data_IF_703874892652
#
_entry.id   IF_703874892652
#
_cell.length_a   1.000
_cell.length_b   1.000
_cell.length_c   1.000
_cell.angle_alpha   90.00
_cell.angle_beta   90.00
_cell.angle_gamma   90.00
#
_symmetry.space_group_name_H-M   'P 1'
#
loop_
_entity.id
_entity.type
_entity.pdbx_description
1 polymer ?
#
# COMPACT_ATOMS: atom_id res chain seq x y z
N UNK A 1 -28.48 20.52 -32.95
CA UNK A 1 -27.62 19.43 -32.99
C UNK A 1 -26.37 19.70 -32.22
N UNK A 2 -26.18 20.47 -31.13
CA UNK A 2 -25.03 20.89 -30.04
C UNK A 2 -25.29 20.72 -28.48
N UNK A 3 -26.13 20.08 -28.52
CA UNK A 3 -26.87 19.96 -27.22
C UNK A 3 -26.76 18.36 -26.41
N UNK A 4 -25.20 17.66 -27.31
CA UNK A 4 -25.42 16.58 -26.85
C UNK A 4 -23.84 16.28 -26.20
N UNK A 5 -23.11 17.51 -25.97
CA UNK A 5 -21.65 17.00 -25.02
C UNK A 5 -22.48 18.12 -24.03
N UNK A 6 -21.82 18.20 -22.47
CA UNK A 6 -22.01 19.09 -21.51
C UNK A 6 -20.94 20.49 -21.67
N UNK A 7 -21.12 21.32 -21.45
CA UNK A 7 -20.02 22.46 -21.37
C UNK A 7 -18.87 21.92 -20.46
N UNK A 8 -18.15 22.62 -20.69
CA UNK A 8 -16.81 22.71 -20.15
C UNK A 8 -16.85 23.30 -18.34
N UNK A 9 -17.96 24.45 -18.33
CA UNK A 9 -18.38 25.04 -17.28
C UNK A 9 -19.23 24.17 -16.27
N UNK A 10 -19.64 23.19 -16.85
CA UNK A 10 -20.47 22.82 -15.85
C UNK A 10 -19.46 21.51 -14.40
N UNK A 11 -18.60 21.20 -15.23
CA UNK A 11 -17.78 20.18 -14.68
C UNK A 11 -17.01 21.34 -13.06
N UNK A 12 -17.07 22.40 -13.12
CA UNK A 12 -16.24 23.31 -11.86
C UNK A 12 -17.67 23.96 -11.01
N UNK A 13 -18.85 23.54 -11.42
CA UNK A 13 -20.03 24.02 -10.76
C UNK A 13 -20.16 23.28 -9.48
N UNK A 14 -19.72 21.67 -9.06
CA UNK A 14 -19.91 21.02 -7.85
C UNK A 14 -20.77 20.02 -7.92
N UNK A 15 -21.20 19.71 -9.00
CA UNK A 15 -22.71 18.74 -9.62
C UNK A 15 -21.84 17.32 -8.63
N UNK A 16 -22.36 17.16 -7.82
CA UNK A 16 -22.02 15.58 -7.10
C UNK A 16 -22.91 14.85 -7.78
N UNK A 17 -21.60 13.89 -8.49
CA UNK A 17 -21.86 12.35 -8.53
C UNK A 17 -22.17 12.07 -7.31
N UNK A 18 -23.03 11.22 -6.99
CA UNK A 18 -23.59 10.85 -5.91
C UNK A 18 -22.47 9.62 -5.45
N UNK A 19 -21.25 10.10 -4.83
CA UNK A 19 -20.48 9.22 -4.29
C UNK A 19 -21.03 8.70 -2.70
N UNK A 20 -21.56 7.51 -3.23
CA UNK A 20 -22.28 6.66 -2.20
C UNK A 20 -21.07 6.23 -1.24
N UNK A 21 -21.19 6.26 0.02
CA UNK A 21 -20.11 6.60 1.30
C UNK A 21 -18.75 5.30 1.17
N UNK A 22 -17.68 5.96 1.29
CA UNK A 22 -16.53 5.20 1.09
C UNK A 22 -16.15 3.95 1.75
N UNK A 23 -17.10 3.20 2.46
CA UNK A 23 -17.48 1.68 3.44
C UNK A 23 -17.56 0.96 3.21
N UNK A 24 -17.77 0.62 1.54
CA UNK A 24 -17.48 -0.27 0.64
C UNK A 24 -16.45 -0.87 -0.28
N UNK A 25 -15.39 -1.08 -0.33
CA UNK A 25 -13.82 -1.13 -0.91
C UNK A 25 -15.04 -1.19 -2.35
N UNK A 26 -14.04 -0.50 -3.46
CA UNK A 26 -14.53 -1.13 -4.77
C UNK A 26 -14.30 -2.08 -5.64
N UNK A 27 -15.90 -2.91 -4.93
CA UNK A 27 -16.14 -3.73 -6.02
C UNK A 27 -16.12 -4.00 -7.36
N UNK A 28 -15.58 -4.78 -8.03
CA UNK A 28 -15.72 -4.72 -9.92
C UNK A 28 -16.91 -4.97 -10.78
N UNK A 29 -17.78 -5.40 -9.58
CA UNK A 29 -19.23 -4.90 -10.11
C UNK A 29 -19.30 -3.62 -10.42
N UNK A 30 -19.21 -2.82 -9.52
CA UNK A 30 -19.42 -1.10 -9.91
C UNK A 30 -18.72 -0.86 -11.31
N UNK A 31 -17.55 -1.55 -11.16
CA UNK A 31 -16.94 -0.88 -12.71
C UNK A 31 -17.44 -1.66 -13.84
N UNK A 32 -17.60 -2.69 -14.25
CA UNK A 32 -18.82 -3.71 -15.18
C UNK A 32 -20.28 -2.70 -15.06
N UNK A 33 -20.51 -2.34 -13.94
CA UNK A 33 -22.30 -1.98 -13.80
C UNK A 33 -21.76 -0.35 -14.55
N UNK A 34 -20.92 0.33 -14.35
CA UNK A 34 -20.48 1.57 -14.92
C UNK A 34 -20.33 1.78 -16.09
N UNK A 35 -19.24 0.83 -16.94
CA UNK A 35 -18.57 0.94 -18.40
C UNK A 35 -19.93 0.16 -19.12
N UNK A 36 -20.83 -0.66 -18.25
CA UNK A 36 -22.41 -1.62 -19.10
C UNK A 36 -23.30 -0.27 -18.99
N UNK A 37 -23.39 0.70 -18.54
CA UNK A 37 -24.10 1.78 -18.20
C UNK A 37 -23.76 3.02 -19.34
N UNK A 38 -22.94 2.60 -19.64
CA UNK A 38 -21.91 4.24 -20.41
C UNK A 38 -22.12 3.46 -22.06
N UNK A 39 -22.09 2.12 -21.99
CA UNK A 39 -22.06 1.74 -23.25
C UNK A 39 -23.59 1.19 -24.03
N UNK A 40 -24.28 1.10 -23.17
CA UNK A 40 -25.78 0.97 -22.93
C UNK A 40 -25.85 -0.77 -24.05
N UNK A 41 -26.55 -0.51 -24.97
CA UNK A 41 -27.32 -2.14 -25.93
C UNK A 41 -25.61 -2.22 -26.11
N UNK A 42 -24.44 -1.57 -26.65
CA UNK A 42 -23.65 -2.12 -27.13
C UNK A 42 -22.46 -3.21 -26.19
N UNK A 43 -22.92 -3.17 -24.82
CA UNK A 43 -22.35 -3.62 -24.05
C UNK A 43 -22.67 -5.13 -23.85
N UNK A 44 -23.28 -5.65 -24.77
CA UNK A 44 -23.90 -7.04 -24.85
C UNK A 44 -22.56 -7.60 -25.82
N UNK A 45 -22.31 -6.89 -26.55
CA UNK A 45 -21.63 -7.18 -27.51
C UNK A 45 -19.86 -7.75 -26.82
N UNK A 46 -19.41 -6.98 -26.29
CA UNK A 46 -18.49 -7.57 -25.26
C UNK A 46 -18.70 -8.31 -24.06
N UNK A 47 -19.45 -8.63 -23.81
CA UNK A 47 -19.82 -9.98 -22.77
C UNK A 47 -19.65 -11.13 -22.91
N UNK A 48 -18.64 -11.59 -22.08
CA UNK A 48 -18.47 -13.35 -22.98
C UNK A 48 -19.03 -14.20 -22.01
N UNK A 49 -19.13 -15.61 -22.52
CA UNK A 49 -19.71 -16.28 -21.81
C UNK A 49 -18.42 -16.81 -20.60
N UNK A 50 -17.68 -16.26 -20.87
CA UNK A 50 -16.19 -16.76 -19.45
C UNK A 50 -16.01 -15.59 -18.57
N UNK A 51 -16.91 -14.42 -18.75
CA UNK A 51 -16.94 -13.82 -17.43
C UNK A 51 -17.32 -13.98 -16.45
N UNK A 52 -17.94 -14.80 -16.37
CA UNK A 52 -18.69 -15.30 -14.89
C UNK A 52 -17.36 -16.01 -14.28
N UNK A 53 -16.98 -16.90 -15.19
CA UNK A 53 -16.22 -18.26 -14.60
C UNK A 53 -14.59 -17.29 -14.53
N UNK A 54 -14.35 -16.20 -14.53
CA UNK A 54 -12.97 -15.38 -14.13
C UNK A 54 -13.31 -14.80 -12.62
N UNK A 55 -15.04 -14.53 -12.26
CA UNK A 55 -15.04 -14.08 -10.76
C UNK A 55 -15.97 -15.33 -10.25
N UNK A 56 -16.00 -16.72 -10.58
CA UNK A 56 -16.57 -18.10 -9.39
C UNK A 56 -15.32 -18.13 -8.34
N UNK A 57 -13.85 -17.92 -9.42
CA UNK A 57 -12.62 -18.38 -8.15
C UNK A 57 -11.83 -17.08 -7.29
N UNK A 58 -13.47 -16.73 -6.48
CA UNK A 58 -12.88 -16.25 -5.37
C UNK A 58 -11.08 -15.59 -4.58
N UNK A 59 -10.71 -15.20 -5.05
CA UNK A 59 -9.39 -14.45 -4.21
C UNK A 59 -8.23 -15.35 -4.59
N UNK A 60 -7.75 -15.40 -5.95
CA UNK A 60 -6.43 -15.33 -6.38
C UNK A 60 -6.04 -14.80 -8.23
N UNK A 61 -6.20 -13.73 -8.54
CA UNK A 61 -5.59 -13.26 -9.95
C UNK A 61 -4.71 -12.31 -9.76
N UNK A 62 -4.45 -12.11 -8.39
CA UNK A 62 -2.70 -11.43 -7.86
C UNK A 62 -1.62 -11.87 -7.17
N UNK A 63 -1.94 -13.10 -7.18
CA UNK A 63 -0.82 -13.80 -7.41
C UNK A 63 -0.24 -14.08 -5.68
N UNK A 64 -1.16 -14.35 -5.03
CA UNK A 64 -0.97 -14.81 -3.45
C UNK A 64 -1.40 -16.13 -3.20
N UNK A 65 -1.31 -17.26 -4.30
CA UNK A 65 -1.90 -18.58 -3.41
C UNK A 65 -1.95 -19.70 -4.21
N UNK A 66 -0.43 -20.24 -3.63
CA UNK A 66 -0.56 -21.92 -4.48
C UNK A 66 0.02 -22.10 -6.40
N UNK A 67 1.29 -22.82 -6.45
CA UNK A 67 1.78 -22.67 -7.93
C UNK A 67 1.16 -23.97 -9.06
N UNK A 68 0.15 -24.26 -8.63
CA UNK A 68 -1.08 -25.25 -9.49
C UNK A 68 -1.49 -24.60 -10.81
N UNK A 69 -2.25 -22.98 -10.22
CA UNK A 69 -2.95 -22.44 -11.47
C UNK A 69 -2.57 -21.84 -12.46
N UNK A 70 -1.42 -21.36 -12.64
CA UNK A 70 -0.45 -20.37 -13.60
C UNK A 70 -0.42 -21.22 -14.74
N UNK A 71 -0.28 -22.60 -14.78
CA UNK A 71 0.31 -23.18 -16.20
C UNK A 71 -0.99 -23.35 -16.79
N UNK A 72 -2.16 -23.26 -16.16
CA UNK A 72 -3.38 -23.43 -16.84
C UNK A 72 -4.12 -22.01 -17.67
N UNK A 73 -3.71 -21.11 -17.05
CA UNK A 73 -3.98 -19.56 -17.44
C UNK A 73 -3.22 -19.43 -18.54
N UNK A 74 -1.57 -19.40 -18.51
CA UNK A 74 -0.61 -19.22 -19.57
C UNK A 74 -1.04 -20.44 -20.61
N UNK A 75 -1.51 -21.36 -20.84
CA UNK A 75 -2.00 -22.11 -21.92
C UNK A 75 -2.86 -21.62 -22.55
N UNK A 76 -4.00 -21.21 -22.06
CA UNK A 76 -5.01 -20.63 -22.14
C UNK A 76 -4.70 -19.49 -23.31
N UNK A 77 -4.37 -18.96 -22.87
CA UNK A 77 -3.67 -17.13 -23.09
C UNK A 77 -2.91 -17.47 -24.46
N UNK A 78 -1.78 -18.82 -24.37
CA UNK A 78 -0.98 -19.08 -25.52
C UNK A 78 -1.56 -19.68 -26.55
N UNK A 79 -2.94 -20.81 -26.49
CA UNK A 79 -3.43 -20.85 -27.34
C UNK A 79 -4.79 -20.08 -28.18
N UNK A 80 -4.44 -18.66 -27.64
CA UNK A 80 -5.77 -17.91 -28.61
C UNK A 80 -4.99 -16.72 -29.20
N UNK A 81 -3.42 -16.82 -29.32
CA UNK A 81 -2.46 -15.94 -29.87
C UNK A 81 -1.24 -17.21 -30.48
N UNK A 82 -1.38 -16.67 -31.99
CA UNK A 82 -0.41 -17.79 -32.58
C UNK A 82 0.97 -16.94 -31.74
N UNK A 83 1.88 -18.66 -31.37
CA UNK A 83 3.13 -18.38 -31.02
C UNK A 83 4.41 -17.72 -32.03
N UNK A 84 4.16 -16.47 -31.39
CA UNK A 84 5.42 -15.43 -31.39
C UNK A 84 7.14 -16.28 -31.71
N UNK A 85 7.31 -16.88 -30.66
CA UNK A 85 8.78 -17.55 -30.09
C UNK A 85 8.95 -18.74 -31.48
N UNK A 86 7.91 -19.58 -32.22
CA UNK A 86 8.22 -20.31 -33.06
C UNK A 86 8.55 -19.36 -34.14
N UNK A 87 10.22 -19.03 -34.70
CA UNK A 87 10.71 -18.63 -35.86
C UNK A 87 9.66 -19.04 -36.96
N UNK A 88 9.20 -18.68 -37.22
CA UNK A 88 8.48 -18.46 -38.70
C UNK A 88 9.25 -18.88 -39.82
N UNK A 89 9.64 -20.72 -40.01
CA UNK A 89 11.03 -21.30 -41.15
C UNK A 89 10.53 -21.05 -41.81
N UNK A 90 8.69 -20.57 -42.10
CA UNK A 90 8.67 -19.91 -43.59
C UNK A 90 8.46 -18.26 -44.08
N UNK A 91 9.89 -17.59 -43.30
CA UNK A 91 10.03 -16.05 -43.47
C UNK A 91 11.56 -16.31 -44.25
N UNK A 92 11.79 -16.28 -45.46
CA UNK A 92 12.89 -15.70 -45.78
C UNK A 92 13.86 -14.33 -45.39
N UNK A 93 14.54 -14.37 -46.00
CA UNK A 93 15.62 -13.08 -45.38
C UNK A 93 15.07 -11.16 -45.61
N UNK A 94 13.70 -11.41 -46.96
CA UNK A 94 13.13 -10.65 -47.20
C UNK A 94 11.82 -10.25 -46.58
N UNK A 95 11.10 -10.86 -45.72
CA UNK A 95 10.20 -10.87 -45.34
C UNK A 95 9.34 -11.30 -45.95
N UNK A 96 9.62 -12.73 -46.92
CA UNK A 96 7.85 -13.49 -48.11
C UNK A 96 7.84 -14.46 -47.54
N UNK A 97 6.80 -14.60 -46.62
CA UNK A 97 6.24 -15.71 -46.14
C UNK A 97 6.33 -16.96 -47.38
N UNK A 98 7.36 -17.80 -46.94
CA UNK A 98 7.35 -19.28 -48.01
C UNK A 98 5.90 -20.64 -47.88
N UNK A 99 5.21 -20.50 -46.65
CA UNK A 99 4.08 -21.09 -46.26
C UNK A 99 3.21 -22.03 -47.25
N UNK A 100 3.11 -23.03 -47.71
CA UNK A 100 1.99 -24.13 -48.53
C UNK A 100 0.67 -23.98 -47.70
N UNK A 101 0.37 -23.09 -46.93
CA UNK A 101 -0.92 -22.87 -47.27
C UNK A 101 -1.51 -22.26 -48.17
N UNK A 102 -3.27 -22.04 -48.32
CA UNK A 102 -3.47 -21.38 -49.43
C UNK A 102 -3.13 -19.92 -49.21
N UNK A 103 -1.94 -19.18 -49.87
CA UNK A 103 -1.73 -18.19 -49.79
C UNK A 103 -1.88 -17.50 -50.93
N UNK A 104 -2.69 -16.74 -50.95
CA UNK A 104 -3.08 -15.15 -51.76
C UNK A 104 -2.08 -14.42 -52.03
N UNK A 105 -1.65 -14.86 -53.17
CA UNK A 105 0.12 -13.87 -53.94
C UNK A 105 -0.22 -12.86 -54.32
N UNK A 106 -0.32 -11.67 -53.76
CA UNK A 106 -0.07 -10.25 -54.13
C UNK A 106 1.38 -10.43 -54.28
N UNK A 107 1.57 -10.25 -55.71
CA UNK A 107 2.65 -9.82 -56.92
C UNK A 107 1.89 -8.52 -56.84
N UNK A 108 2.94 -7.70 -55.53
CA UNK A 108 2.89 -6.15 -55.96
C UNK A 108 3.97 -6.15 -56.22
N UNK A 109 4.21 -6.05 -57.57
CA UNK A 109 5.85 -5.80 -58.37
C UNK A 109 6.46 -4.67 -58.11
N UNK A 110 6.26 -3.49 -57.64
CA UNK A 110 6.60 -2.82 -56.70
C UNK A 110 7.57 -2.67 -55.57
N UNK A 111 8.86 -3.01 -56.14
CA UNK A 111 10.13 -2.87 -55.41
C UNK A 111 10.40 -0.98 -55.09
N UNK A 112 10.60 -0.28 -53.80
CA UNK A 112 10.44 0.90 -53.58
C UNK A 112 12.05 0.93 -53.51
N UNK A 113 12.71 1.71 -54.63
CA UNK A 113 14.30 2.13 -55.04
C UNK A 113 14.14 3.34 -53.98
N UNK A 114 13.80 3.49 -52.95
CA UNK A 114 14.50 4.86 -52.27
C UNK A 114 15.85 5.36 -53.16
N UNK A 115 15.12 6.17 -54.20
CA UNK A 115 15.90 7.33 -54.53
C UNK A 115 15.61 8.47 -53.52
N UNK A 116 17.25 8.48 -53.03
CA UNK A 116 17.58 10.02 -51.75
C UNK A 116 16.57 11.06 -52.92
N UNK A 117 15.58 11.72 -52.86
CA UNK A 117 14.82 12.37 -53.06
C UNK A 117 14.54 13.42 -51.94
N UNK A 118 15.21 14.93 -52.11
CA UNK A 118 14.68 15.76 -50.98
C UNK A 118 13.75 15.39 -50.36
N UNK A 119 13.36 14.53 -48.97
CA UNK A 119 12.08 14.79 -48.25
C UNK A 119 11.63 16.32 -48.11
N UNK A 120 10.16 15.88 -48.85
CA UNK A 120 9.69 16.73 -49.31
C UNK A 120 9.22 17.79 -47.63
N UNK A 121 8.90 19.37 -48.00
CA UNK A 121 9.33 20.25 -46.83
C UNK A 121 8.29 20.17 -45.80
N UNK A 122 7.03 19.29 -45.99
CA UNK A 122 5.89 19.31 -45.18
C UNK A 122 6.27 18.25 -44.03
N UNK A 123 7.46 17.43 -44.38
CA UNK A 123 7.35 15.95 -43.76
C UNK A 123 8.46 16.66 -42.87
N UNK A 124 9.76 17.24 -43.46
CA UNK A 124 10.50 18.07 -42.61
C UNK A 124 9.93 18.81 -41.06
N UNK A 125 9.23 19.67 -41.62
CA UNK A 125 8.22 20.32 -40.52
C UNK A 125 7.14 19.29 -39.81
N UNK A 126 7.28 18.60 -40.09
CA UNK A 126 6.16 17.12 -39.24
C UNK A 126 6.85 16.87 -38.17
N UNK A 127 8.32 16.19 -38.85
CA UNK A 127 9.30 15.50 -38.01
C UNK A 127 9.66 16.23 -37.01
N UNK A 128 10.40 18.00 -37.28
CA UNK A 128 10.85 18.66 -36.47
C UNK A 128 9.71 18.96 -35.40
N UNK A 129 8.31 19.66 -35.64
CA UNK A 129 7.34 19.60 -34.57
C UNK A 129 6.97 18.28 -33.90
N UNK A 130 7.06 16.81 -33.94
CA UNK A 130 7.10 15.76 -33.61
C UNK A 130 8.27 15.90 -32.85
N UNK A 131 9.93 16.12 -33.12
CA UNK A 131 10.83 16.06 -31.87
C UNK A 131 10.68 16.69 -31.05
N UNK A 132 10.39 18.33 -31.28
CA UNK A 132 10.27 18.97 -30.12
C UNK A 132 9.05 18.81 -29.27
N UNK A 133 8.21 18.50 -29.53
CA UNK A 133 7.14 17.38 -29.09
C UNK A 133 7.64 16.67 -27.82
N UNK A 134 8.43 15.70 -27.98
CA UNK A 134 9.14 14.59 -27.70
C UNK A 134 10.35 15.14 -26.74
N UNK A 135 10.59 15.62 -27.07
CA UNK A 135 11.99 16.60 -26.47
C UNK A 135 11.33 17.32 -25.06
N UNK A 136 10.32 18.40 -25.83
CA UNK A 136 9.42 19.06 -23.87
C UNK A 136 9.03 17.82 -23.68
N UNK A 137 8.08 16.53 -23.85
CA UNK A 137 7.74 15.11 -23.00
C UNK A 137 8.81 14.69 -22.22
N UNK A 138 10.14 14.93 -22.60
CA UNK A 138 10.78 14.20 -22.32
C UNK A 138 11.73 15.20 -21.27
N UNK A 139 11.65 16.40 -21.11
CA UNK A 139 12.05 17.36 -20.05
C UNK A 139 11.62 17.06 -19.15
N UNK A 140 9.68 17.36 -19.54
CA UNK A 140 8.94 16.97 -18.42
C UNK A 140 9.13 15.85 -17.50
N UNK A 141 9.40 14.57 -18.25
CA UNK A 141 9.41 13.12 -17.43
C UNK A 141 10.55 13.32 -16.66
N UNK A 142 11.57 14.06 -17.68
CA UNK A 142 13.70 13.87 -16.51
C UNK A 142 12.93 15.01 -15.38
N UNK A 143 12.31 16.22 -15.39
CA UNK A 143 12.07 17.04 -14.01
C UNK A 143 11.53 16.20 -12.75
N UNK A 144 10.38 15.40 -13.33
CA UNK A 144 9.61 14.39 -12.36
C UNK A 144 10.33 13.87 -11.87
N UNK A 145 11.00 12.73 -12.69
CA UNK A 145 11.76 11.74 -12.30
C UNK A 145 13.51 12.49 -11.13
N UNK A 146 13.24 13.78 -11.30
CA UNK A 146 14.59 14.49 -10.22
C UNK A 146 14.08 14.83 -9.40
N UNK A 147 12.47 15.49 -9.57
CA UNK A 147 12.07 15.52 -8.15
C UNK A 147 11.01 14.51 -7.34
N UNK A 148 10.69 13.22 -8.22
CA UNK A 148 10.79 11.97 -7.01
C UNK A 148 11.98 11.57 -6.96
N UNK A 149 12.84 11.45 -7.06
CA UNK A 149 14.48 11.22 -6.72
C UNK A 149 14.63 12.20 -5.53
N UNK A 150 14.52 13.50 -5.27
CA UNK A 150 14.79 14.22 -4.93
C UNK A 150 14.27 13.93 -3.28
N UNK A 151 12.49 13.37 -3.10
CA UNK A 151 11.69 13.40 -2.45
C UNK A 151 12.06 12.32 -1.74
N UNK A 152 12.40 11.17 -2.52
CA UNK A 152 12.74 9.86 -1.77
C UNK A 152 14.15 10.18 -1.09
N UNK A 153 15.16 11.41 -1.61
CA UNK A 153 16.19 11.11 -0.70
C UNK A 153 15.98 11.96 0.95
N UNK A 154 14.73 12.95 0.40
CA UNK A 154 14.21 13.24 1.95
C UNK A 154 13.52 12.58 2.69
N UNK A 155 12.70 11.73 2.45
CA UNK A 155 11.90 10.88 2.68
C UNK A 155 12.76 10.27 3.67
N UNK A 156 14.36 9.95 3.01
CA UNK A 156 15.16 8.64 4.08
C UNK A 156 15.64 9.58 4.90
N UNK A 157 16.15 11.05 4.58
CA UNK A 157 16.54 11.46 5.75
C UNK A 157 15.41 11.93 6.83
N UNK A 158 14.42 12.15 6.49
CA UNK A 158 13.49 12.12 7.69
C UNK A 158 12.86 11.23 8.04
N UNK A 159 13.48 9.67 7.67
CA UNK A 159 12.72 8.88 7.88
C UNK A 159 14.49 8.23 9.24
N UNK A 160 15.42 8.60 8.93
CA UNK A 160 16.46 8.66 9.90
C UNK A 160 16.46 9.68 10.99
N UNK A 161 15.98 11.07 10.94
CA UNK A 161 15.84 12.32 11.72
C UNK A 161 14.90 11.61 12.51
N UNK A 162 13.64 11.27 12.59
CA UNK A 162 12.60 11.01 13.14
C UNK A 162 12.83 9.82 14.17
N UNK A 163 13.27 8.68 13.40
CA UNK A 163 14.09 7.34 14.22
C UNK A 163 15.01 7.87 15.23
N UNK A 164 16.15 8.79 15.22
CA UNK A 164 16.60 8.97 15.61
C UNK A 164 16.62 9.88 17.19
N UNK A 165 15.42 11.11 17.00
CA UNK A 165 14.55 11.52 17.93
C UNK A 165 13.92 10.59 18.82
N UNK A 166 13.03 9.81 17.96
CA UNK A 166 12.64 8.50 18.62
C UNK A 166 13.17 7.72 20.05
N UNK A 167 14.50 7.34 19.15
CA UNK A 167 15.46 6.28 19.49
C UNK A 167 15.96 6.98 20.97
N UNK A 168 16.44 8.44 20.80
CA UNK A 168 16.81 9.54 22.00
C UNK A 168 15.97 9.94 22.78
N UNK A 169 14.70 9.99 22.37
CA UNK A 169 13.16 9.90 23.50
C UNK A 169 13.01 9.20 24.48
N UNK A 170 13.16 7.94 23.98
CA UNK A 170 12.75 6.64 24.52
C UNK A 170 13.75 6.43 25.36
N UNK A 171 15.25 6.60 24.90
CA UNK A 171 16.32 6.47 25.82
C UNK A 171 16.23 7.21 26.93
N UNK A 172 15.98 8.50 27.13
CA UNK A 172 15.80 9.29 27.78
C UNK A 172 14.68 9.15 28.98
N UNK A 173 13.88 8.62 27.99
CA UNK A 173 12.58 8.45 28.95
C UNK A 173 13.33 7.07 29.99
N UNK A 174 13.45 5.99 29.54
CA UNK A 174 13.62 5.08 29.94
C UNK A 174 15.24 5.56 31.09
N UNK A 175 15.71 6.20 30.81
CA UNK A 175 16.89 6.88 31.73
C UNK A 175 16.33 7.24 33.08
N UNK A 176 15.48 8.54 32.81
CA UNK A 176 14.21 9.39 33.32
C UNK A 176 13.44 8.00 34.50
N UNK A 177 12.48 7.00 33.84
CA UNK A 177 12.15 6.17 34.48
C UNK A 177 13.18 5.53 35.63
N UNK A 178 14.45 5.27 35.14
CA UNK A 178 15.57 4.63 35.68
C UNK A 178 15.92 5.35 36.96
N UNK A 179 16.19 6.89 37.18
CA UNK A 179 16.07 7.76 38.11
C UNK A 179 15.35 7.69 39.07
N UNK A 180 14.05 7.99 38.27
CA UNK A 180 12.49 7.88 39.26
C UNK A 180 12.08 6.81 40.08
N UNK A 181 13.13 5.47 39.84
CA UNK A 181 12.68 4.13 40.23
C UNK A 181 13.56 3.89 41.28
N UNK A 182 15.26 4.35 40.90
CA UNK A 182 16.06 4.47 41.92
C UNK A 182 15.54 5.79 43.09
N UNK A 183 15.07 6.98 42.99
CA UNK A 183 14.79 7.74 43.50
C UNK A 183 13.37 7.10 44.33
N UNK A 184 12.59 6.79 44.03
CA UNK A 184 11.13 6.00 44.29
C UNK A 184 11.80 5.13 45.69
N UNK A 185 12.98 3.93 45.14
CA UNK A 185 13.67 3.50 45.60
C UNK A 185 14.55 3.79 47.15
N UNK A 186 15.12 4.75 47.00
CA UNK A 186 15.81 5.32 48.20
C UNK A 186 14.84 6.36 49.09
N UNK A 187 13.67 6.92 48.36
CA UNK A 187 12.62 7.12 49.33
C UNK A 187 12.17 6.62 50.18
N UNK A 188 12.00 5.08 49.45
CA UNK A 188 11.13 3.83 50.24
C UNK A 188 12.46 3.25 51.35
N UNK A 189 13.27 3.26 50.99
CA UNK A 189 14.29 3.09 52.20
C UNK A 189 14.40 3.80 53.26
N UNK A 190 14.87 4.95 52.75
CA UNK A 190 14.91 6.37 53.80
C UNK A 190 13.85 7.28 54.67
N UNK A 191 12.65 7.00 54.14
CA UNK A 191 11.84 7.56 54.55
C UNK A 191 10.48 6.34 55.46
N UNK A 192 10.42 7.15 56.81
CA UNK A 192 9.05 6.33 57.49
C UNK A 192 9.41 4.91 58.27
N UNK A 193 8.92 5.04 59.29
CA UNK A 193 8.79 3.49 59.97
C UNK A 193 9.22 3.02 59.26
N UNK A 194 9.43 1.17 59.88
CA UNK A 194 9.98 0.05 59.00
C UNK A 194 8.87 -0.71 58.74
N UNK A 195 7.35 -0.19 59.16
CA UNK A 195 6.07 -0.58 58.71
C UNK A 195 5.39 0.09 57.60
N UNK A 196 6.12 1.68 57.42
CA UNK A 196 5.46 2.13 56.07
C UNK A 196 6.31 1.65 55.21
N UNK A 197 7.53 1.00 55.40
CA UNK A 197 8.29 0.64 54.05
C UNK A 197 7.79 -0.85 52.92
N UNK A 198 7.65 -1.69 54.33
CA UNK A 198 6.98 -3.12 54.34
C UNK A 198 5.65 -2.78 53.80
N UNK A 199 4.74 -2.26 54.00
CA UNK A 199 3.18 -1.67 53.04
C UNK A 199 3.57 -0.96 51.76
N UNK A 200 5.12 0.04 51.42
CA UNK A 200 5.14 0.42 49.93
C UNK A 200 5.46 -1.01 49.27
N UNK A 201 6.04 -1.60 50.30
CA UNK A 201 6.81 -3.11 48.75
C UNK A 201 5.50 -4.16 48.84
N UNK A 202 5.01 -4.20 49.54
CA UNK A 202 3.81 -5.21 49.46
C UNK A 202 2.39 -4.32 48.81
N UNK A 203 2.90 -3.19 48.12
CA UNK A 203 1.72 -2.50 47.67
C UNK A 203 0.13 -2.83 48.30
N UNK A 204 -0.10 -2.28 49.52
CA UNK A 204 -1.22 -2.09 50.21
C UNK A 204 -2.52 -1.40 49.16
N UNK A 205 -1.94 -0.16 48.57
CA UNK A 205 -2.63 1.17 47.77
C UNK A 205 -3.69 0.99 47.20
N UNK A 206 -3.65 -0.33 46.24
CA UNK A 206 -4.84 -0.25 45.08
C UNK A 206 -5.97 -1.48 45.60
N UNK A 207 -5.78 -1.94 46.67
CA UNK A 207 -7.16 -3.51 46.92
C UNK A 207 -7.36 -3.44 47.52
N UNK A 208 -7.74 -2.33 48.66
CA UNK A 208 -8.77 -2.03 50.02
C UNK A 208 -8.41 -3.33 50.60
N UNK A 209 -8.90 -3.30 52.00
CA UNK A 209 -8.58 -4.50 53.50
C UNK A 209 -8.58 -5.99 52.70
N UNK A 210 -10.13 -6.37 51.80
CA UNK A 210 -9.79 -7.57 51.21
C UNK A 210 -9.06 -7.84 50.13
N UNK A 211 -8.97 -7.08 49.29
CA UNK A 211 -8.11 -7.32 47.77
C UNK A 211 -6.94 -8.30 47.55
N UNK A 212 -7.52 -9.02 46.09
CA UNK A 212 -6.26 -10.29 45.94
C UNK A 212 -7.66 -11.10 45.95
N UNK A 213 -6.88 -12.00 45.03
CA UNK A 213 -8.09 -12.96 44.59
C UNK A 213 -9.28 -13.70 45.56
N UNK A 214 -10.22 -13.40 45.91
CA UNK A 214 -10.81 -14.19 46.17
C UNK A 214 -10.72 -15.85 46.94
N UNK A 215 -10.74 -16.00 48.60
CA UNK A 215 -9.80 -16.94 49.05
C UNK A 215 -8.53 -17.44 49.31
N UNK A 216 -7.80 -16.68 49.14
CA UNK A 216 -6.71 -16.25 49.12
C UNK A 216 -6.17 -16.47 51.09
N UNK A 217 -7.50 -15.51 52.05
CA UNK A 217 -6.56 -15.30 53.20
C UNK A 217 -6.20 -13.87 53.57
N UNK A 218 -5.57 -13.05 52.65
CA UNK A 218 -4.38 -12.07 52.68
C UNK A 218 -5.51 -11.03 53.25
N UNK A 219 -6.31 -10.91 53.86
CA UNK A 219 -7.30 -9.85 54.23
C UNK A 219 -6.55 -9.77 55.99
N UNK A 220 -6.30 -10.59 56.99
CA UNK A 220 -5.91 -10.26 57.99
C UNK A 220 -4.47 -9.44 58.07
N UNK A 221 -3.83 -10.52 57.16
CA UNK A 221 -2.31 -9.71 57.03
C UNK A 221 -2.31 -8.66 55.78
N UNK A 222 -2.74 -8.00 55.39
CA UNK A 222 -3.07 -6.44 54.97
C UNK A 222 -3.76 -5.50 56.33
N UNK A 223 -4.95 -6.09 56.99
CA UNK A 223 -5.27 -5.52 57.84
C UNK A 223 -4.47 -5.18 59.27
N UNK A 224 -3.73 -6.26 59.47
CA UNK A 224 -2.34 -5.97 60.22
C UNK A 224 -1.29 -5.20 59.55
N UNK A 225 -0.87 -5.46 58.72
CA UNK A 225 0.04 -4.21 57.73
C UNK A 225 -0.31 -3.09 57.57
N UNK A 226 -1.93 -2.85 57.62
CA UNK A 226 -2.15 -1.42 57.47
C UNK A 226 -2.37 -0.73 59.27
N UNK A 227 -2.92 -1.55 60.42
CA UNK A 227 -2.37 -1.18 61.47
C UNK A 227 -1.06 -0.73 62.06
N UNK A 228 -0.16 -1.75 61.54
CA UNK A 228 1.19 -1.58 61.94
C UNK A 228 1.70 -0.39 61.27
N UNK A 229 1.32 -0.21 60.58
CA UNK A 229 1.59 1.40 59.39
C UNK A 229 1.23 2.44 60.24
N UNK A 230 0.04 2.59 60.88
CA UNK A 230 -0.64 3.59 61.57
C UNK A 230 0.04 3.56 63.03
N UNK A 231 0.55 2.78 63.58
CA UNK A 231 0.95 3.00 65.21
C UNK A 231 2.19 2.95 65.23
N UNK A 232 2.56 3.85 65.92
CA UNK A 232 4.25 4.50 65.79
C UNK A 232 5.12 4.22 67.27
N UNK A 233 4.20 3.24 68.04
CA UNK A 233 4.59 2.79 69.21
C UNK A 233 5.22 0.96 68.39
N UNK A 234 4.78 0.75 67.64
CA UNK A 234 4.92 -0.77 66.79
C UNK A 234 6.40 -1.06 67.20
N UNK A 235 6.66 -2.15 66.70
CA UNK A 235 8.06 -2.97 67.17
C UNK A 235 8.45 -2.36 65.70
N UNK A 236 9.80 -1.97 65.74
CA UNK A 236 10.37 -1.50 64.38
C UNK A 236 10.15 0.29 63.87
N UNK A 237 9.20 1.24 64.48
CA UNK A 237 8.81 2.20 64.34
C UNK A 237 9.73 3.43 64.80
N UNK A 238 10.28 3.15 65.73
CA UNK A 238 11.49 3.95 66.13
C UNK A 238 13.04 3.67 65.71
N UNK A 239 13.07 3.90 64.68
CA UNK A 239 14.63 3.43 64.28
C UNK A 239 15.35 2.83 65.07
N UNK A 240 16.75 1.43 64.88
CA UNK A 240 17.47 1.47 65.54
C UNK A 240 18.89 2.04 64.78
#
# INVERSE_FOLDING_TARGET
MADRFPSLEDFDSGAQTDVKSPGAGPSTDDFLAREKALLGDDADQFATNNDSAAFEQDDDLLGGGDSAGANQQQSTFESQFPDLAQQNEDVGPAGTITGSGPSVNYSSGFRTTVEDEEEPQVIKEWREGRDAQIQKRAEQFAAQREETVKEARQNIDDFYENYNSKKEKSIAQTRKDAEQFLANREDTVSGGTSWERIAKLVDVSGKGAKGGAAGSGKERFRELLTSLKKDEKAPGAVGY
#
